data_IF_929485684466
#
_entry.id   IF_929485684466
#
_cell.length_a   1.000
_cell.length_b   1.000
_cell.length_c   1.000
_cell.angle_alpha   90.00
_cell.angle_beta   90.00
_cell.angle_gamma   90.00
#
_symmetry.space_group_name_H-M   'P 1'
#
loop_
_entity.id
_entity.type
_entity.pdbx_description
1 polymer ?
#
# COMPACT_ATOMS: atom_id res chain seq x y z
N UNK A 1 6.41 39.12 -17.86
CA UNK A 1 5.39 38.10 -18.68
C UNK A 1 5.68 36.24 -18.96
N UNK A 2 6.74 37.36 -20.34
CA UNK A 2 6.88 36.02 -21.45
C UNK A 2 8.17 35.00 -20.53
N UNK A 3 9.09 35.78 -19.75
CA UNK A 3 10.26 35.38 -19.16
C UNK A 3 9.93 34.16 -18.25
N UNK A 4 8.76 34.37 -17.31
CA UNK A 4 8.17 33.26 -16.40
C UNK A 4 7.59 31.99 -17.13
N UNK A 5 6.65 31.98 -18.35
CA UNK A 5 6.32 30.94 -19.12
C UNK A 5 7.92 29.97 -19.11
N UNK A 6 8.51 30.90 -19.97
CA UNK A 6 9.57 30.33 -20.56
C UNK A 6 10.66 29.48 -19.52
N UNK A 7 10.80 29.85 -18.06
CA UNK A 7 11.86 29.41 -17.36
C UNK A 7 10.53 28.44 -16.72
N UNK A 8 9.34 28.09 -16.79
CA UNK A 8 8.66 27.09 -15.99
C UNK A 8 8.40 26.31 -16.69
N UNK A 9 8.64 26.11 -18.28
CA UNK A 9 8.97 24.98 -19.20
C UNK A 9 9.88 24.54 -19.23
N UNK A 10 10.76 25.02 -18.99
CA UNK A 10 11.95 24.68 -18.68
C UNK A 10 12.28 23.47 -17.65
N UNK A 11 11.93 24.01 -16.37
CA UNK A 11 11.98 23.67 -15.33
C UNK A 11 11.19 22.39 -15.28
N UNK A 12 9.89 22.38 -16.48
CA UNK A 12 8.91 21.12 -15.99
C UNK A 12 9.65 20.71 -17.51
N UNK A 13 9.94 20.71 -18.25
CA UNK A 13 10.76 19.82 -19.18
C UNK A 13 12.42 18.62 -18.80
N UNK A 14 13.05 19.93 -17.62
CA UNK A 14 13.93 19.16 -17.23
C UNK A 14 13.65 17.90 -15.94
N UNK A 15 12.24 18.46 -15.44
CA UNK A 15 11.75 17.43 -14.06
C UNK A 15 11.49 16.20 -15.35
N UNK A 16 10.47 16.71 -16.66
CA UNK A 16 10.36 15.50 -16.92
C UNK A 16 11.26 14.72 -17.51
N UNK A 17 12.82 15.10 -18.05
CA UNK A 17 13.66 14.48 -18.08
C UNK A 17 14.38 13.66 -17.09
N UNK A 18 14.01 14.06 -15.97
CA UNK A 18 15.19 13.80 -15.13
C UNK A 18 14.07 12.57 -14.68
N UNK A 19 12.67 12.66 -14.32
CA UNK A 19 11.71 11.50 -14.19
C UNK A 19 11.71 10.54 -15.28
N UNK A 20 12.02 10.65 -16.45
CA UNK A 20 12.04 9.91 -17.86
C UNK A 20 13.57 8.91 -17.66
N UNK A 21 14.32 9.72 -16.95
CA UNK A 21 15.69 8.91 -17.01
C UNK A 21 15.93 8.39 -15.48
N UNK A 22 14.84 8.44 -14.35
CA UNK A 22 14.82 7.83 -13.37
C UNK A 22 14.26 6.59 -13.42
N UNK A 23 12.92 6.62 -13.98
CA UNK A 23 11.73 5.27 -14.88
C UNK A 23 12.78 4.68 -15.75
N UNK A 24 13.34 5.36 -16.58
CA UNK A 24 14.52 4.23 -17.62
C UNK A 24 15.23 3.75 -16.44
N UNK A 25 16.30 4.33 -16.05
CA UNK A 25 17.09 3.71 -15.09
C UNK A 25 16.37 2.51 -14.24
N UNK A 26 14.86 2.62 -13.78
CA UNK A 26 14.10 1.68 -12.80
C UNK A 26 13.98 0.73 -13.77
N UNK A 27 13.50 0.63 -14.76
CA UNK A 27 13.06 0.03 -15.95
C UNK A 27 13.81 -1.20 -16.06
N UNK A 28 15.53 -0.17 -16.61
CA UNK A 28 16.99 -1.49 -16.79
C UNK A 28 17.03 -2.10 -15.49
N UNK A 29 17.11 -1.81 -14.57
CA UNK A 29 17.42 -2.40 -13.34
C UNK A 29 16.17 -3.36 -12.77
N UNK A 30 14.63 -3.07 -12.76
CA UNK A 30 14.03 -4.35 -12.62
C UNK A 30 13.93 -5.08 -13.78
N UNK A 31 14.55 -5.09 -14.90
CA UNK A 31 14.83 -6.70 -15.48
C UNK A 31 15.71 -7.69 -15.11
N UNK A 32 16.51 -7.39 -14.90
CA UNK A 32 17.50 -8.15 -13.96
C UNK A 32 16.95 -8.53 -12.02
N UNK A 33 17.46 -10.07 -11.99
CA UNK A 33 16.87 -10.29 -10.21
C UNK A 33 17.81 -9.17 -9.21
N UNK A 34 18.92 -9.03 -9.60
CA UNK A 34 19.78 -7.52 -8.37
C UNK A 34 19.16 -6.43 -8.34
N UNK A 35 18.85 -6.10 -9.77
CA UNK A 35 18.04 -4.82 -9.50
C UNK A 35 16.84 -5.12 -9.06
N UNK A 36 15.69 -5.72 -9.22
CA UNK A 36 14.60 -6.06 -8.65
C UNK A 36 14.69 -6.38 -7.30
N UNK A 37 15.93 -7.32 -6.34
CA UNK A 37 16.28 -6.90 -5.09
C UNK A 37 16.77 -5.61 -4.32
N UNK A 38 17.76 -4.45 -5.66
CA UNK A 38 17.95 -3.34 -4.73
C UNK A 38 17.14 -3.21 -4.60
N UNK A 39 16.15 -2.41 -5.68
CA UNK A 39 14.41 -2.29 -5.85
C UNK A 39 13.73 -2.37 -4.05
N UNK A 40 13.47 -3.52 -3.71
CA UNK A 40 12.71 -4.06 -2.75
C UNK A 40 13.62 -3.43 -1.78
N UNK A 41 14.64 -3.30 -1.33
CA UNK A 41 15.84 -2.53 -0.63
C UNK A 41 15.23 -1.34 -0.68
N UNK A 42 14.91 -0.44 -1.37
CA UNK A 42 15.09 0.85 -1.77
C UNK A 42 13.24 1.39 -1.33
N UNK A 43 12.11 0.62 -1.77
CA UNK A 43 11.33 0.37 -1.39
C UNK A 43 10.94 0.29 0.48
N UNK A 44 11.46 -0.85 0.85
CA UNK A 44 12.04 -1.60 2.49
C UNK A 44 12.39 -0.27 2.93
N UNK A 45 13.69 0.57 2.60
CA UNK A 45 14.23 1.76 3.41
C UNK A 45 12.98 3.06 3.79
N UNK A 46 12.17 3.18 2.38
CA UNK A 46 11.60 4.34 2.45
C UNK A 46 10.21 4.00 3.49
N UNK A 47 9.67 3.33 3.34
CA UNK A 47 8.32 2.61 4.37
C UNK A 47 8.70 1.88 5.33
N UNK A 48 10.24 2.20 5.39
CA UNK A 48 10.65 1.95 7.17
C UNK A 48 10.83 3.41 8.06
N UNK A 49 10.51 3.15 9.21
CA UNK A 49 10.54 4.37 9.55
C UNK A 49 11.68 3.74 11.24
N UNK A 50 12.03 4.91 12.11
CA UNK A 50 12.52 4.43 13.78
C UNK A 50 12.14 2.91 14.11
N UNK A 51 10.64 3.49 14.01
CA UNK A 51 9.59 2.43 15.09
C UNK A 51 8.93 1.48 14.15
N UNK A 52 9.44 1.20 12.74
CA UNK A 52 8.52 0.32 11.88
C UNK A 52 9.38 0.43 11.25
N UNK A 53 10.12 -1.29 10.60
CA UNK A 53 10.53 -1.72 9.29
C UNK A 53 9.93 -2.72 8.48
N UNK A 54 9.91 -2.07 7.04
CA UNK A 54 8.54 -2.96 6.40
C UNK A 54 10.15 -4.08 5.49
N UNK A 55 9.71 -4.85 5.28
CA UNK A 55 10.57 -5.92 4.86
C UNK A 55 10.02 -6.38 3.33
N UNK A 56 10.09 -6.44 2.32
CA UNK A 56 9.09 -6.39 0.33
C UNK A 56 10.62 -7.44 -0.23
N UNK A 57 10.45 -8.26 -0.67
CA UNK A 57 10.80 -9.44 -1.63
C UNK A 57 10.13 -10.16 -2.52
N UNK A 58 10.74 -10.47 -3.73
CA UNK A 58 10.20 -10.94 -5.02
C UNK A 58 9.33 -10.24 -5.23
N UNK A 59 9.89 -8.80 -5.60
CA UNK A 59 9.64 -8.19 -7.03
C UNK A 59 9.30 -8.46 -8.16
N UNK A 60 8.33 -8.29 -8.76
CA UNK A 60 8.27 -8.96 -10.37
C UNK A 60 7.24 -8.13 -10.66
N UNK A 61 7.29 -7.79 -12.07
CA UNK A 61 6.29 -6.98 -12.82
C UNK A 61 5.38 -5.78 -12.82
N UNK A 62 6.13 -5.15 -11.90
CA UNK A 62 5.85 -3.53 -11.49
C UNK A 62 6.02 -2.90 -12.67
N UNK A 63 6.41 -2.43 -13.54
CA UNK A 63 6.41 -1.66 -14.95
C UNK A 63 4.92 -2.01 -15.47
N UNK A 64 4.62 -3.36 -15.80
CA UNK A 64 3.65 -4.20 -16.48
C UNK A 64 2.35 -3.68 -16.37
N UNK A 65 1.67 -3.43 -14.84
CA UNK A 65 0.64 -3.36 -14.25
C UNK A 65 0.53 -4.41 -12.88
N UNK A 66 0.97 -5.25 -13.60
CA UNK A 66 0.90 -6.75 -12.78
C UNK A 66 1.83 -6.82 -11.71
N UNK A 67 2.02 -6.07 -10.77
CA UNK A 67 2.90 -6.28 -9.78
C UNK A 67 2.52 -7.68 -8.69
N UNK A 68 3.77 -8.26 -8.65
CA UNK A 68 3.94 -9.55 -7.70
C UNK A 68 5.18 -9.60 -6.92
N UNK A 69 4.77 -9.95 -5.46
CA UNK A 69 5.58 -10.09 -4.43
C UNK A 69 5.40 -11.30 -3.45
N UNK A 70 7.08 -11.99 -3.35
CA UNK A 70 6.93 -13.23 -2.45
C UNK A 70 6.19 -12.98 -1.64
N UNK A 71 6.73 -12.00 -0.79
CA UNK A 71 6.28 -11.42 0.81
C UNK A 71 6.52 -10.50 0.87
N UNK A 72 5.74 -9.69 2.14
CA UNK A 72 5.86 -8.03 2.68
C UNK A 72 5.93 -8.78 4.06
N UNK A 73 6.90 -7.87 4.52
CA UNK A 73 7.08 -8.29 6.42
C UNK A 73 6.98 -7.15 6.71
N UNK A 74 6.28 -6.71 8.04
CA UNK A 74 5.93 -5.61 8.83
C UNK A 74 6.44 -6.41 10.30
N UNK A 75 7.81 -5.45 10.59
CA UNK A 75 7.92 -5.44 12.10
C UNK A 75 8.02 -4.14 12.45
N UNK A 76 7.92 -4.11 14.05
CA UNK A 76 8.10 -3.01 14.76
C UNK A 76 9.06 -4.02 15.79
N UNK A 77 8.84 -2.28 17.06
CA UNK A 77 10.13 -3.03 18.11
C UNK A 77 9.83 -4.39 18.79
N UNK A 78 8.73 -4.89 18.98
CA UNK A 78 8.42 -6.41 19.09
C UNK A 78 8.47 -7.06 18.30
N UNK A 79 9.10 -6.67 17.28
CA UNK A 79 9.33 -8.23 16.13
C UNK A 79 8.21 -7.84 15.36
N UNK A 80 8.02 -9.38 13.93
CA UNK A 80 7.21 -9.14 13.02
C UNK A 80 5.59 -9.71 13.37
N UNK A 81 4.51 -8.13 13.01
CA UNK A 81 3.40 -8.58 13.24
C UNK A 81 2.66 -8.33 12.64
N UNK A 82 2.94 -8.59 11.01
CA UNK A 82 1.91 -8.63 9.67
C UNK A 82 3.47 -9.61 8.79
N UNK A 83 2.53 -10.60 8.17
CA UNK A 83 3.32 -11.12 6.83
C UNK A 83 2.30 -11.31 6.31
N UNK A 84 2.69 -10.96 4.64
CA UNK A 84 1.50 -11.20 3.13
C UNK A 84 2.57 -11.65 2.72
N UNK A 85 1.83 -12.92 1.54
CA UNK A 85 2.46 -14.11 1.34
C UNK A 85 2.08 -13.43 -0.35
N UNK A 86 2.73 -14.16 -1.60
CA UNK A 86 2.10 -13.88 -2.42
C UNK A 86 1.14 -12.98 -2.91
N UNK A 87 1.77 -11.66 -2.26
CA UNK A 87 1.22 -10.66 -3.23
C UNK A 87 0.47 -10.11 -4.47
N UNK A 88 0.00 -9.68 -5.12
CA UNK A 88 -0.79 -9.39 -6.86
C UNK A 88 -1.31 -7.88 -6.76
N UNK A 89 -1.03 -7.46 -7.39
CA UNK A 89 -1.51 -5.86 -7.56
C UNK A 89 -1.06 -5.69 -9.33
N UNK A 90 -2.53 -5.91 -9.64
CA UNK A 90 -3.08 -5.34 -11.28
C UNK A 90 -2.94 -3.55 -10.72
N UNK A 91 -2.40 -2.54 -11.43
CA UNK A 91 -2.41 -1.34 -10.95
C UNK A 91 -1.78 -0.15 -12.34
N UNK A 92 -1.91 0.45 -12.40
CA UNK A 92 -1.93 1.69 -13.37
C UNK A 92 -0.62 2.31 -13.30
N UNK A 93 0.65 2.21 -13.67
CA UNK A 93 1.39 3.19 -13.32
C UNK A 93 1.59 4.33 -13.91
N UNK A 94 0.57 4.23 -14.88
CA UNK A 94 0.51 5.74 -15.50
C UNK A 94 -0.56 6.53 -15.02
N UNK A 95 -1.00 6.31 -14.02
CA UNK A 95 -1.79 7.21 -13.36
C UNK A 95 -1.11 7.82 -11.79
N UNK A 96 -0.30 7.21 -12.05
CA UNK A 96 0.72 8.11 -10.60
C UNK A 96 1.14 9.81 -11.07
N UNK A 97 1.29 9.57 -12.55
CA UNK A 97 1.58 10.84 -13.54
C UNK A 97 0.29 12.01 -13.43
N UNK A 98 -0.65 11.94 -13.04
CA UNK A 98 -1.84 12.29 -12.25
C UNK A 98 -2.28 12.27 -10.88
N UNK A 99 -0.79 12.07 -10.32
CA UNK A 99 -1.49 12.13 -8.57
C UNK A 99 -2.12 10.84 -8.24
N UNK A 100 -2.78 10.00 -8.53
CA UNK A 100 -3.62 8.70 -8.75
C UNK A 100 -2.92 7.54 -8.68
N UNK A 101 -3.07 6.71 -7.36
CA UNK A 101 -2.67 5.31 -7.49
C UNK A 101 -3.96 4.11 -8.06
N UNK A 102 -3.63 3.89 -8.88
CA UNK A 102 -5.08 2.89 -9.33
C UNK A 102 -4.55 1.48 -9.47
N UNK A 103 -5.69 0.57 -8.54
CA UNK A 103 -5.25 -0.98 -8.82
C UNK A 103 -7.23 -1.11 -9.11
N UNK A 104 -6.74 -2.25 -10.10
CA UNK A 104 -7.80 -2.71 -10.76
C UNK A 104 -8.48 -4.03 -9.30
N UNK A 105 -7.24 -4.96 -9.23
CA UNK A 105 -7.00 -6.08 -8.24
C UNK A 105 -6.09 -5.64 -7.30
N UNK A 106 -6.23 -5.90 -5.94
CA UNK A 106 -5.20 -6.12 -4.65
C UNK A 106 -5.54 -7.74 -4.35
N UNK A 107 -4.63 -8.43 -4.65
CA UNK A 107 -4.81 -9.55 -3.62
C UNK A 107 -3.63 -10.36 -2.83
N UNK A 108 -3.60 -10.85 -1.96
CA UNK A 108 -3.10 -11.86 -1.50
C UNK A 108 -3.25 -13.34 -0.99
N UNK A 109 -2.09 -14.32 -1.20
CA UNK A 109 -2.90 -15.63 -0.92
C UNK A 109 -3.04 -15.94 0.65
N UNK A 110 -2.18 -15.86 1.52
CA UNK A 110 -2.32 -15.34 2.90
C UNK A 110 -1.72 -14.59 3.43
N UNK A 111 -2.31 -13.95 4.48
CA UNK A 111 -1.60 -12.74 5.29
C UNK A 111 -1.46 -13.65 6.46
N UNK A 112 -0.74 -13.19 7.81
CA UNK A 112 -0.34 -13.85 9.02
C UNK A 112 -0.61 -12.20 9.70
N UNK A 113 -1.69 -12.26 10.49
CA UNK A 113 -1.37 -10.96 11.61
C UNK A 113 -1.36 -11.45 12.84
N UNK A 114 -0.04 -11.53 13.92
CA UNK A 114 0.36 -12.21 14.68
C UNK A 114 -0.22 -11.25 16.08
N UNK A 115 -0.03 -9.95 15.57
CA UNK A 115 -0.71 -9.24 16.89
C UNK A 115 -0.94 -7.64 16.29
N UNK A 116 -0.97 -6.44 17.11
CA UNK A 116 -1.39 -5.14 16.55
C UNK A 116 0.10 -4.73 16.92
N UNK A 117 0.08 -3.98 16.05
CA UNK A 117 1.44 -2.89 15.98
C UNK A 117 1.47 -2.27 17.76
N UNK A 118 3.20 -2.37 18.01
CA UNK A 118 3.12 -1.56 19.55
C UNK A 118 2.63 0.23 18.97
N UNK A 119 1.68 1.12 19.83
CA UNK A 119 1.75 2.23 19.72
C UNK A 119 2.56 3.27 19.88
N UNK A 120 3.16 4.03 18.19
CA UNK A 120 4.44 4.72 18.46
C UNK A 120 4.20 5.63 19.65
N UNK A 121 5.13 6.28 20.11
CA UNK A 121 5.53 7.35 21.56
C UNK A 121 5.45 8.62 20.70
N UNK A 122 6.08 9.04 19.10
CA UNK A 122 5.78 9.78 18.63
C UNK A 122 5.22 10.37 18.38
N UNK A 123 4.71 11.96 18.75
CA UNK A 123 3.67 12.56 18.18
C UNK A 123 3.32 12.46 16.98
N UNK A 124 2.09 11.96 16.57
CA UNK A 124 1.33 11.97 15.31
C UNK A 124 1.59 13.55 14.99
N UNK A 125 2.40 13.49 13.82
CA UNK A 125 3.03 14.95 13.12
C UNK A 125 1.29 15.34 12.67
N UNK A 126 1.15 16.36 13.32
CA UNK A 126 0.21 17.41 13.20
C UNK A 126 0.21 18.30 11.44
N UNK A 127 0.86 17.28 10.51
CA UNK A 127 0.84 17.53 9.07
C UNK A 127 -0.47 17.53 8.74
N UNK A 128 -0.98 18.31 7.57
CA UNK A 128 -2.38 18.02 7.44
C UNK A 128 -3.03 16.29 6.64
N UNK A 129 -3.72 16.23 7.34
CA UNK A 129 -4.62 14.58 6.84
C UNK A 129 -4.38 14.37 5.06
N UNK A 130 -3.51 15.06 4.89
CA UNK A 130 -3.49 15.02 3.03
C UNK A 130 -3.19 13.87 2.89
N UNK A 131 -3.69 13.42 1.82
CA UNK A 131 -2.86 12.09 1.10
C UNK A 131 -1.87 12.96 0.21
N UNK A 132 -1.26 12.48 -0.35
CA UNK A 132 0.14 12.97 -1.52
C UNK A 132 -0.46 12.35 -2.72
N UNK A 133 -1.14 11.56 -2.81
CA UNK A 133 -2.17 10.68 -3.96
C UNK A 133 -3.56 10.54 -3.55
N UNK A 134 -4.18 10.63 -4.40
CA UNK A 134 -5.74 9.74 -4.68
C UNK A 134 -4.86 8.18 -4.84
N UNK A 135 -5.97 7.52 -3.96
CA UNK A 135 -5.98 6.39 -4.13
C UNK A 135 -7.77 5.45 -4.43
N UNK A 136 -7.18 4.20 -5.23
CA UNK A 136 -8.92 3.85 -5.71
C UNK A 136 -8.15 2.31 -6.20
N UNK A 137 -8.76 1.33 -5.17
CA UNK A 137 -8.29 -0.10 -5.54
C UNK A 137 -10.46 -0.81 -5.39
N UNK A 138 -10.17 -1.16 -6.34
CA UNK A 138 -11.52 -1.94 -7.12
C UNK A 138 -11.74 -2.87 -6.40
N UNK A 139 -10.68 -3.71 -6.66
CA UNK A 139 -10.79 -5.00 -5.88
C UNK A 139 -10.03 -5.30 -4.70
N UNK A 140 -10.14 -5.71 -3.69
CA UNK A 140 -9.25 -6.73 -2.58
C UNK A 140 -9.92 -8.06 -2.47
N UNK A 141 -8.90 -8.38 -2.59
CA UNK A 141 -9.54 -10.41 -2.59
C UNK A 141 -8.53 -11.05 -1.44
N UNK A 142 -8.64 -11.20 -0.27
CA UNK A 142 -7.66 -11.52 0.79
C UNK A 142 -8.28 -12.98 1.18
N UNK A 143 -8.09 -14.23 0.43
CA UNK A 143 -9.06 -15.11 0.79
C UNK A 143 -9.10 -15.94 2.17
N UNK A 144 -7.12 -15.80 3.10
CA UNK A 144 -6.71 -16.61 4.00
C UNK A 144 -6.12 -15.48 4.95
N UNK A 145 -6.51 -15.20 6.22
CA UNK A 145 -5.87 -14.08 6.83
C UNK A 145 -6.39 -14.97 8.02
N UNK A 146 -4.63 -15.72 8.47
CA UNK A 146 -4.50 -16.13 10.00
C UNK A 146 -4.40 -14.94 11.37
N UNK A 147 -5.08 -15.06 11.97
CA UNK A 147 -5.15 -13.95 13.57
C UNK A 147 -4.63 -14.84 14.11
N UNK A 148 -3.40 -14.61 14.80
CA UNK A 148 -2.59 -15.10 15.78
C UNK A 148 -3.63 -14.92 17.13
N UNK A 149 -3.09 -15.66 18.04
CA UNK A 149 -3.63 -15.83 19.49
C UNK A 149 -4.03 -14.47 20.20
N UNK A 150 -3.18 -13.61 20.34
CA UNK A 150 -3.25 -12.32 20.98
C UNK A 150 -4.09 -11.34 20.49
N UNK A 151 -4.99 -11.58 18.75
CA UNK A 151 -6.03 -11.31 18.10
C UNK A 151 -7.71 -12.23 18.47
N UNK A 152 -7.53 -13.33 17.95
CA UNK A 152 -8.18 -14.00 18.64
C UNK A 152 -8.84 -14.84 19.76
N UNK A 153 -8.30 -14.48 20.70
CA UNK A 153 -8.45 -14.94 22.48
C UNK A 153 -8.20 -16.18 22.45
N UNK A 154 -8.31 -17.09 21.60
CA UNK A 154 -8.08 -18.31 21.60
C UNK A 154 -7.29 -19.34 20.39
N UNK A 155 -6.52 -19.67 20.26
CA UNK A 155 -6.07 -20.32 19.19
C UNK A 155 -5.65 -19.28 17.94
N UNK A 156 -5.71 -19.77 16.53
CA UNK A 156 -5.66 -18.65 15.63
C UNK A 156 -7.18 -18.83 14.63
N UNK A 157 -7.61 -17.75 14.44
CA UNK A 157 -8.56 -17.75 13.97
C UNK A 157 -8.07 -17.41 12.24
N UNK A 158 -9.51 -17.88 11.84
CA UNK A 158 -8.77 -17.99 10.11
C UNK A 158 -10.32 -17.33 9.42
N UNK A 159 -9.71 -16.23 8.58
CA UNK A 159 -10.94 -15.28 7.97
C UNK A 159 -10.70 -15.18 6.41
N UNK A 160 -11.44 -14.70 6.03
CA UNK A 160 -11.39 -14.42 4.53
C UNK A 160 -12.01 -12.83 4.14
N UNK A 161 -11.18 -11.98 3.04
CA UNK A 161 -11.83 -10.70 3.30
C UNK A 161 -11.74 -9.91 2.19
N UNK A 162 -12.83 -9.56 1.40
CA UNK A 162 -13.48 -8.91 -0.10
C UNK A 162 -13.91 -7.58 0.17
N UNK A 163 -13.02 -6.95 -0.63
CA UNK A 163 -13.52 -5.24 -0.44
C UNK A 163 -12.81 -4.42 -1.37
N UNK A 164 -13.10 -2.90 -1.59
CA UNK A 164 -12.77 -1.75 -1.80
C UNK A 164 -12.32 -0.49 -1.00
N UNK A 165 -11.33 0.31 -1.89
CA UNK A 165 -10.98 1.23 -0.83
C UNK A 165 -10.97 2.05 -1.96
N UNK A 166 -11.48 3.55 -2.22
CA UNK A 166 -11.01 4.79 -2.36
C UNK A 166 -11.10 6.09 -1.49
N UNK A 167 -10.44 6.82 -2.10
CA UNK A 167 -9.34 7.49 -1.01
C UNK A 167 -8.85 8.61 -1.65
N UNK A 168 -9.52 10.03 -1.86
CA UNK A 168 -9.67 11.19 -2.86
C UNK A 168 -8.54 12.04 -1.83
N UNK A 169 -7.89 12.48 -2.52
CA UNK A 169 -6.38 13.82 -1.64
C UNK A 169 -7.08 14.87 -1.48
N UNK A 170 -8.12 15.74 -2.00
CA UNK A 170 -8.64 16.94 -1.86
C UNK A 170 -9.94 17.13 -2.67
N UNK A 171 -10.95 17.24 -1.64
CA UNK A 171 -10.80 16.89 -0.56
C UNK A 171 -10.62 15.47 0.41
N UNK A 172 -10.33 15.48 1.00
CA UNK A 172 -9.83 14.19 1.43
C UNK A 172 -11.43 13.60 2.31
N UNK A 173 -11.08 12.84 1.25
CA UNK A 173 -12.78 12.09 1.19
C UNK A 173 -12.00 10.03 1.66
N UNK A 174 -12.23 8.95 2.27
CA UNK A 174 -12.24 7.63 2.39
C UNK A 174 -13.48 7.12 2.41
N UNK A 175 -13.66 6.13 1.32
CA UNK A 175 -14.81 5.19 1.29
C UNK A 175 -14.00 3.90 1.29
N UNK A 176 -14.29 2.96 2.18
CA UNK A 176 -14.12 1.30 2.31
C UNK A 176 -15.00 0.74 2.59
N UNK A 177 -15.35 -0.46 1.43
CA UNK A 177 -16.14 -1.22 1.72
C UNK A 177 -15.50 -2.89 2.22
N UNK A 178 -15.50 -3.50 3.08
CA UNK A 178 -15.01 -4.43 3.10
C UNK A 178 -15.69 -6.00 3.98
N UNK A 179 -16.18 -6.65 3.35
CA UNK A 179 -17.00 -8.11 3.80
C UNK A 179 -15.74 -9.19 4.22
N UNK A 180 -16.15 -9.46 5.47
CA UNK A 180 -15.17 -10.57 6.38
C UNK A 180 -15.85 -11.38 6.66
N UNK A 181 -15.04 -12.78 6.22
CA UNK A 181 -16.10 -14.19 6.66
C UNK A 181 -15.16 -14.63 7.89
N UNK A 182 -15.73 -15.30 8.64
CA UNK A 182 -14.95 -16.02 9.41
C UNK A 182 -14.90 -17.76 8.52
N UNK A 183 -13.91 -18.47 8.27
CA UNK A 183 -13.37 -19.71 7.71
C UNK A 183 -13.36 -20.84 8.80
N UNK A 184 -12.53 -20.64 9.77
CA UNK A 184 -11.71 -21.79 10.97
C UNK A 184 -13.76 -22.59 11.47
N UNK A 185 -14.43 -22.63 11.06
CA UNK A 185 -15.35 -23.69 11.50
C UNK A 185 -16.55 -22.95 12.31
N UNK A 186 -16.04 -21.37 12.64
CA UNK A 186 -16.78 -20.67 13.37
C UNK A 186 -17.76 -19.72 12.95
N UNK A 187 -18.94 -19.87 12.59
CA UNK A 187 -19.62 -18.48 11.94
C UNK A 187 -19.49 -17.15 12.60
N UNK A 188 -18.94 -16.31 11.66
CA UNK A 188 -18.56 -14.61 11.58
C UNK A 188 -19.07 -14.34 10.02
N UNK A 189 -19.96 -13.42 10.10
CA UNK A 189 -19.56 -12.23 9.15
C UNK A 189 -19.87 -10.98 9.59
N UNK A 190 -18.86 -10.16 8.98
CA UNK A 190 -18.62 -8.66 9.07
C UNK A 190 -19.04 -7.85 8.01
N UNK A 191 -19.55 -7.18 7.67
CA UNK A 191 -19.65 -6.03 7.01
C UNK A 191 -19.43 -4.33 7.45
N UNK A 192 -18.46 -4.17 7.29
CA UNK A 192 -17.61 -2.88 7.24
C UNK A 192 -17.77 -2.00 6.30
N UNK A 193 -18.22 -0.53 6.58
CA UNK A 193 -18.67 -0.02 6.13
C UNK A 193 -17.89 1.70 6.62
N UNK A 194 -17.01 2.40 5.97
CA UNK A 194 -16.21 3.32 6.96
C UNK A 194 -16.56 4.56 5.16
N UNK A 195 -16.88 6.10 5.78
CA UNK A 195 -16.88 6.82 5.12
C UNK A 195 -15.88 8.43 5.51
N UNK A 196 -14.72 8.31 5.85
CA UNK A 196 -14.04 9.61 6.48
C UNK A 196 -14.37 10.79 5.79
N UNK A 197 -15.00 11.98 5.89
CA UNK A 197 -14.84 12.94 4.55
C UNK A 197 -14.11 13.91 6.12
N UNK A 198 -13.38 14.44 6.23
CA UNK A 198 -13.12 15.33 7.66
C UNK A 198 -13.57 16.67 7.18
N UNK A 199 -13.45 17.17 5.94
CA UNK A 199 -14.00 18.26 5.15
C UNK A 199 -15.50 18.32 5.85
N UNK A 200 -16.22 17.48 5.27
CA UNK A 200 -17.65 17.37 5.72
C UNK A 200 -18.14 17.08 7.30
N UNK A 201 -17.29 17.12 8.62
CA UNK A 201 -17.30 16.68 9.63
C UNK A 201 -17.87 15.31 9.45
N UNK A 202 -17.28 14.03 8.96
CA UNK A 202 -18.59 13.52 8.74
C UNK A 202 -17.32 11.90 9.35
N UNK A 203 -17.52 11.07 9.83
CA UNK A 203 -17.15 10.05 10.74
C UNK A 203 -17.31 8.62 10.17
#
# INVERSE_FOLDING_TARGET
>A
MKTFRRILRIVLYTLLVVVAAVVGALVVLTKTERGRDNLAGMISNLASSDERKVTVSGIDGIWSGALRLDHVVVEDRGGPWLVARKVALDWSPLALLSKNFSAERLAAERIELARLPVASNQPAESGTTSLPVSIDVKQIDLPEIALGEALAGSGIAELAAKGSVKAEAAPLSVDTVLNVIRHDGKQGNVDAKLHFAPADNKL
#
